data_IF_402862525501
#
_entry.id   IF_402862525501
#
_cell.length_a   1.000
_cell.length_b   1.000
_cell.length_c   1.000
_cell.angle_alpha   90.00
_cell.angle_beta   90.00
_cell.angle_gamma   90.00
#
_symmetry.space_group_name_H-M   'P 1'
#
loop_
_entity.id
_entity.type
_entity.pdbx_description
1 polymer ?
#
# COMPACT_ATOMS: atom_id res chain seq x y z
N UNK A 1 -2.80 24.12 1.13
CA UNK A 1 -3.29 22.76 0.75
C UNK A 1 -3.15 21.35 1.10
N UNK A 2 -4.19 20.92 1.95
CA UNK A 2 -4.58 19.55 2.62
C UNK A 2 -4.11 18.11 1.15
N UNK A 3 -2.47 18.18 1.22
CA UNK A 3 -2.76 17.13 -0.03
C UNK A 3 -2.60 15.33 0.79
N UNK A 4 -3.82 14.87 0.68
CA UNK A 4 -3.75 13.60 1.59
C UNK A 4 -4.27 12.64 0.68
N UNK A 5 -4.30 11.48 0.57
CA UNK A 5 -4.56 9.84 -0.04
C UNK A 5 -6.10 9.85 0.52
N UNK A 6 -6.31 10.27 1.61
CA UNK A 6 -7.49 9.83 2.08
C UNK A 6 -8.90 11.16 1.80
N UNK A 7 -8.70 11.46 0.97
CA UNK A 7 -9.60 12.75 0.11
C UNK A 7 -10.25 11.73 -1.12
N UNK A 8 -9.56 10.49 -1.32
CA UNK A 8 -10.05 9.40 -2.26
C UNK A 8 -11.43 9.42 -1.44
N UNK A 9 -12.32 9.09 -1.64
CA UNK A 9 -13.80 8.14 -1.08
C UNK A 9 -13.08 6.39 -0.82
N UNK A 10 -13.25 6.40 0.56
CA UNK A 10 -13.62 4.78 0.99
C UNK A 10 -11.83 4.42 1.11
N UNK A 11 -11.16 5.19 0.71
CA UNK A 11 -9.52 5.18 1.21
C UNK A 11 -9.59 5.35 2.69
N UNK A 12 -9.09 4.21 3.37
CA UNK A 12 -8.65 4.69 4.60
C UNK A 12 -6.95 4.16 4.75
N UNK A 13 -6.20 5.19 5.78
CA UNK A 13 -4.61 5.00 6.02
C UNK A 13 -4.63 4.50 7.90
N UNK A 14 -4.11 3.27 8.15
CA UNK A 14 -3.38 3.19 8.84
C UNK A 14 -2.34 2.95 9.66
N UNK A 15 -1.30 2.90 10.61
CA UNK A 15 0.06 3.51 11.42
C UNK A 15 0.17 3.02 12.62
N UNK A 16 1.12 1.83 12.76
CA UNK A 16 1.57 1.39 14.23
C UNK A 16 2.96 1.27 13.62
N UNK A 17 3.67 2.24 14.48
CA UNK A 17 4.95 2.48 14.64
C UNK A 17 5.30 1.64 16.53
N UNK A 18 6.59 0.97 16.20
CA UNK A 18 7.32 1.02 17.41
C UNK A 18 8.61 1.38 17.21
N UNK A 19 8.59 3.12 18.53
CA UNK A 19 9.63 3.97 18.68
C UNK A 19 10.76 3.33 18.93
N UNK A 20 10.61 2.42 20.18
CA UNK A 20 11.86 2.00 20.53
C UNK A 20 12.75 0.98 19.65
N UNK A 21 12.13 0.59 18.40
CA UNK A 21 12.89 -0.39 17.74
C UNK A 21 12.99 0.24 16.19
N UNK A 22 12.62 1.46 16.01
CA UNK A 22 12.73 1.97 14.89
C UNK A 22 11.91 1.66 13.83
N UNK A 23 10.70 0.87 13.95
CA UNK A 23 10.12 -0.26 13.05
C UNK A 23 8.85 0.60 12.76
N UNK A 24 8.01 -0.14 12.20
CA UNK A 24 6.49 -0.08 11.73
C UNK A 24 6.11 -0.39 10.65
N UNK A 25 4.49 -0.11 10.52
CA UNK A 25 4.05 -0.49 9.40
C UNK A 25 2.42 0.23 9.10
N UNK A 26 2.92 0.38 7.79
CA UNK A 26 1.67 1.43 7.21
C UNK A 26 0.66 0.83 6.08
N UNK A 27 -0.59 0.91 6.45
CA UNK A 27 -1.50 0.22 5.91
C UNK A 27 -2.64 0.73 5.17
N UNK A 28 -2.67 1.22 3.47
CA UNK A 28 -3.66 1.79 3.08
C UNK A 28 -4.59 0.66 2.68
N UNK A 29 -6.51 0.93 3.19
CA UNK A 29 -7.61 -0.03 2.93
C UNK A 29 -8.38 0.49 2.21
N UNK A 30 -8.76 0.06 0.86
CA UNK A 30 -9.64 0.10 0.34
C UNK A 30 -11.18 -0.61 0.65
N UNK A 31 -11.90 0.73 1.28
CA UNK A 31 -12.85 -0.23 1.96
C UNK A 31 -13.92 -0.79 1.21
N UNK A 32 -14.29 -0.90 0.58
CA UNK A 32 -14.83 -1.79 -1.02
C UNK A 32 -13.92 -2.68 -1.74
N UNK A 33 -12.83 -2.53 -1.42
CA UNK A 33 -11.56 -3.44 -2.53
C UNK A 33 -11.63 -1.78 -3.69
N UNK A 34 -10.35 -2.38 -4.48
CA UNK A 34 -9.76 -1.34 -5.66
C UNK A 34 -9.29 -2.00 -6.67
N UNK A 35 -9.54 -1.60 -7.93
CA UNK A 35 -8.78 -2.01 -9.21
C UNK A 35 -6.96 -2.05 -8.70
N UNK A 36 -6.38 -3.29 -8.81
CA UNK A 36 -4.83 -2.56 -8.16
C UNK A 36 -4.03 -3.31 -9.48
N UNK A 37 -2.51 -2.46 -9.54
CA UNK A 37 -1.47 -3.39 -10.19
C UNK A 37 -0.34 -2.76 -9.45
N UNK A 38 0.97 -3.07 -9.97
CA UNK A 38 2.44 -2.66 -9.45
C UNK A 38 3.33 -3.11 -10.22
N UNK A 39 4.00 -1.71 -10.37
CA UNK A 39 5.33 -1.71 -10.92
C UNK A 39 6.84 -1.93 -9.83
N UNK A 40 7.61 -2.92 -10.26
CA UNK A 40 8.74 -2.81 -9.44
C UNK A 40 10.14 -2.22 -10.07
N UNK A 41 10.75 -1.70 -10.06
CA UNK A 41 11.81 -0.37 -10.26
C UNK A 41 13.03 -1.21 -10.07
N UNK A 42 12.88 -1.43 -8.87
CA UNK A 42 14.04 -1.94 -8.32
C UNK A 42 14.87 -2.98 -8.57
N UNK A 43 15.64 -3.33 -8.16
CA UNK A 43 16.57 -4.61 -8.57
C UNK A 43 16.46 -5.98 -7.58
N UNK A 44 16.82 -5.32 -6.53
CA UNK A 44 16.58 -6.15 -5.38
C UNK A 44 15.23 -5.79 -4.22
N UNK A 45 14.30 -6.32 -4.83
CA UNK A 45 12.58 -5.84 -4.05
C UNK A 45 12.35 -6.93 -3.47
N UNK A 46 12.04 -6.59 -2.09
CA UNK A 46 10.49 -7.09 -0.88
C UNK A 46 9.69 -6.85 -0.71
N UNK A 47 8.88 -7.76 -1.99
CA UNK A 47 7.62 -7.88 -2.22
C UNK A 47 6.96 -9.18 -1.99
N UNK A 48 5.43 -8.81 -1.93
CA UNK A 48 5.01 -10.08 -1.21
C UNK A 48 3.29 -10.30 -2.29
N UNK A 49 2.92 -11.16 -2.81
CA UNK A 49 1.92 -11.20 -3.54
C UNK A 49 1.70 -10.52 -4.96
N UNK A 50 2.69 -9.94 -5.44
CA UNK A 50 2.86 -8.86 -6.75
C UNK A 50 2.45 -9.94 -8.10
N UNK A 51 2.20 -11.57 -8.32
CA UNK A 51 1.62 -11.94 -9.16
C UNK A 51 0.48 -11.54 -9.38
N UNK A 52 -0.58 -11.65 -7.82
CA UNK A 52 -1.97 -11.64 -8.17
C UNK A 52 -2.22 -10.16 -8.81
N UNK A 53 -1.81 -9.43 -9.13
CA UNK A 53 -1.61 -8.22 -9.79
C UNK A 53 -1.51 -8.24 -11.47
N UNK A 54 -1.07 -9.34 -11.90
CA UNK A 54 -0.36 -9.66 -13.02
C UNK A 54 -1.85 -9.44 -13.97
N UNK A 55 -2.30 -8.84 -15.21
CA UNK A 55 -2.90 -8.57 -15.79
C UNK A 55 -3.13 -9.92 -16.92
N UNK A 56 -4.55 -10.10 -16.76
CA UNK A 56 -4.03 -11.85 -17.93
C UNK A 56 -3.68 -12.92 -16.88
N UNK A 57 -3.25 -13.94 -17.90
CA UNK A 57 -3.41 -15.24 -17.75
C UNK A 57 -1.70 -15.48 -17.99
#
# INVERSE_FOLDING_TARGET
MMNKITLIPNIKVGHSTQDKENTGCTVILCGEGAVAGVDIRGSAPGTRETELLRPGF
#
